data_IF_935482562813
#
_entry.id   IF_935482562813
#
_cell.length_a   1.000
_cell.length_b   1.000
_cell.length_c   1.000
_cell.angle_alpha   90.00
_cell.angle_beta   90.00
_cell.angle_gamma   90.00
#
_symmetry.space_group_name_H-M   'P 1'
#
loop_
_entity.id
_entity.type
_entity.pdbx_description
1 polymer ?
#
# COMPACT_ATOMS: atom_id res chain seq x y z
N UNK A 1 -27.20 -7.46 -2.88
CA UNK A 1 -26.01 -8.36 -3.73
C UNK A 1 -25.07 -7.77 -4.26
N UNK A 2 -25.53 -6.73 -4.97
CA UNK A 2 -24.75 -5.34 -5.77
C UNK A 2 -23.61 -4.83 -5.14
N UNK A 3 -23.94 -4.06 -3.39
CA UNK A 3 -23.29 -3.53 -2.41
C UNK A 3 -22.10 -4.45 -1.95
N UNK A 4 -21.83 -5.54 -1.57
CA UNK A 4 -21.54 -6.90 -1.20
C UNK A 4 -20.17 -7.04 -2.06
N UNK A 5 -20.76 -7.33 -3.33
CA UNK A 5 -19.68 -7.57 -4.45
C UNK A 5 -18.73 -6.23 -4.79
N UNK A 6 -19.55 -5.26 -5.10
CA UNK A 6 -18.78 -3.84 -5.32
C UNK A 6 -17.70 -3.54 -3.70
N UNK A 7 -18.14 -3.88 -2.69
CA UNK A 7 -17.09 -3.49 -1.61
C UNK A 7 -15.98 -4.47 -1.51
N UNK A 8 -16.58 -5.74 -1.64
CA UNK A 8 -15.90 -6.79 -1.58
C UNK A 8 -14.22 -6.53 -2.86
N UNK A 9 -14.97 -6.35 -4.17
CA UNK A 9 -13.91 -6.55 -5.39
C UNK A 9 -12.84 -5.14 -4.85
N UNK A 10 -13.39 -3.45 -4.79
CA UNK A 10 -13.24 -2.27 -4.91
C UNK A 10 -12.88 -1.58 -3.84
N UNK A 11 -13.14 -2.13 -2.54
CA UNK A 11 -12.95 -1.01 -1.08
C UNK A 11 -12.12 -2.05 -0.18
N UNK A 12 -12.58 -3.24 -0.11
CA UNK A 12 -12.18 -4.03 0.83
C UNK A 12 -10.43 -4.57 0.62
N UNK A 13 -9.57 -4.12 1.54
CA UNK A 13 -8.32 -4.92 1.62
C UNK A 13 -8.14 -6.30 1.62
N UNK A 14 -7.11 -7.40 1.06
CA UNK A 14 -7.34 -8.53 1.63
C UNK A 14 -6.06 -8.98 1.72
N UNK A 15 -5.22 -9.47 3.22
CA UNK A 15 -4.62 -9.23 3.30
C UNK A 15 -3.58 -10.99 2.79
N UNK A 16 -4.71 -11.97 1.96
CA UNK A 16 -3.73 -12.73 1.11
C UNK A 16 -3.76 -12.48 -0.17
N UNK A 17 -3.61 -10.85 -0.37
CA UNK A 17 -3.34 -10.56 -1.69
C UNK A 17 -2.46 -9.31 -1.68
N UNK A 18 -1.27 -9.17 -0.44
CA UNK A 18 -0.72 -8.03 0.48
C UNK A 18 -1.23 -6.68 0.15
N UNK A 19 -2.84 -7.01 1.09
CA UNK A 19 -3.64 -5.80 1.11
C UNK A 19 -3.91 -5.03 -0.30
N UNK A 20 -3.96 -5.55 -1.03
CA UNK A 20 -4.13 -5.47 -2.52
C UNK A 20 -6.16 -5.39 -2.20
N UNK A 21 -6.92 -4.76 -3.19
CA UNK A 21 -7.94 -4.91 -4.03
C UNK A 21 -8.49 -6.30 -4.78
N UNK A 22 -9.14 -7.26 -4.68
CA UNK A 22 -9.38 -8.08 -5.98
C UNK A 22 -9.41 -7.21 -7.35
N UNK A 23 -9.74 -6.15 -7.50
CA UNK A 23 -9.94 -5.61 -8.97
C UNK A 23 -9.03 -5.14 -8.93
N UNK A 24 -7.73 -4.48 -7.95
CA UNK A 24 -6.18 -4.90 -8.27
C UNK A 24 -5.13 -5.42 -8.60
N UNK A 25 -5.65 -6.38 -8.63
CA UNK A 25 -5.04 -8.17 -9.07
C UNK A 25 -5.43 -8.30 -10.36
N UNK A 26 -6.64 -8.36 -10.15
CA UNK A 26 -7.58 -8.93 -11.62
C UNK A 26 -7.32 -7.72 -12.81
N UNK A 27 -6.96 -6.67 -12.41
CA UNK A 27 -6.56 -5.13 -13.64
C UNK A 27 -5.17 -5.36 -13.52
N UNK A 28 -4.44 -6.35 -13.00
CA UNK A 28 -2.65 -6.38 -12.98
C UNK A 28 -2.21 -4.93 -12.81
N UNK A 29 -2.95 -3.99 -11.67
CA UNK A 29 -2.05 -2.95 -11.12
C UNK A 29 -1.26 -3.44 -9.99
N UNK A 30 -1.12 -4.84 -9.49
CA UNK A 30 -0.63 -5.01 -8.44
C UNK A 30 0.86 -4.48 -7.99
N UNK A 31 1.82 -5.25 -9.44
CA UNK A 31 3.30 -4.70 -9.11
C UNK A 31 3.12 -2.74 -8.67
N UNK A 32 2.93 -2.63 -9.85
CA UNK A 32 2.76 -0.96 -9.50
C UNK A 32 2.52 0.00 -8.17
N UNK A 33 1.28 -0.68 -7.63
CA UNK A 33 1.02 -0.47 -6.12
C UNK A 33 1.91 -0.30 -5.10
N UNK A 34 2.38 -2.06 -5.31
CA UNK A 34 3.59 -2.69 -4.12
C UNK A 34 4.70 -1.86 -4.44
N UNK A 35 5.39 -1.61 -5.48
CA UNK A 35 6.23 -0.99 -6.10
C UNK A 35 6.49 0.77 -5.60
N UNK A 36 5.13 1.42 -5.41
CA UNK A 36 5.31 2.72 -5.10
C UNK A 36 4.70 2.90 -3.51
N UNK A 37 4.17 1.51 -2.57
CA UNK A 37 4.13 1.65 -1.50
C UNK A 37 5.72 1.59 -0.69
N UNK A 38 6.40 0.71 -1.36
CA UNK A 38 8.06 0.33 -0.79
C UNK A 38 8.76 1.76 -1.30
N UNK A 39 8.80 2.03 -2.01
CA UNK A 39 9.13 3.70 -2.47
C UNK A 39 9.08 4.41 -1.27
N UNK A 40 7.71 4.75 -0.89
CA UNK A 40 7.09 5.55 0.27
C UNK A 40 7.74 5.39 2.09
N UNK A 41 7.38 3.51 1.83
CA UNK A 41 8.12 3.32 3.07
C UNK A 41 9.32 3.54 3.18
N UNK A 42 10.54 2.93 1.83
CA UNK A 42 12.15 3.44 2.11
C UNK A 42 11.95 4.98 2.43
N UNK A 43 11.43 6.02 1.69
CA UNK A 43 11.42 7.54 2.31
C UNK A 43 11.37 8.01 3.70
N UNK A 44 9.90 7.50 3.73
CA UNK A 44 9.44 7.44 5.09
C UNK A 44 10.79 7.11 6.32
N UNK A 45 11.54 6.18 6.24
CA UNK A 45 12.21 5.56 6.65
C UNK A 45 13.40 6.66 7.19
N UNK A 46 14.06 6.99 5.56
CA UNK A 46 15.23 7.75 5.85
C UNK A 46 14.84 8.93 6.58
N UNK A 47 13.96 9.61 6.16
CA UNK A 47 13.57 10.95 7.10
C UNK A 47 13.74 11.03 8.08
N UNK A 48 12.97 9.88 8.68
CA UNK A 48 13.08 9.64 10.47
C UNK A 48 14.13 9.44 10.45
N UNK A 49 15.18 8.97 10.39
CA UNK A 49 16.39 8.76 10.33
C UNK A 49 17.07 10.16 10.55
N UNK A 50 17.21 10.67 9.54
CA UNK A 50 17.47 12.01 9.44
C UNK A 50 17.08 12.93 10.34
N UNK A 51 15.77 13.20 10.81
CA UNK A 51 15.03 13.97 11.43
C UNK A 51 15.80 13.20 13.02
N UNK A 52 16.10 12.66 13.50
CA UNK A 52 16.63 12.16 14.39
C UNK A 52 18.16 12.10 14.90
N UNK A 53 19.32 11.78 13.88
CA UNK A 53 20.28 12.51 13.76
C UNK A 53 20.39 14.01 14.45
N UNK A 54 19.33 14.70 13.36
CA UNK A 54 19.44 16.26 13.98
C UNK A 54 18.92 16.49 14.96
N UNK A 55 18.25 15.97 15.88
CA UNK A 55 17.70 16.05 17.13
C UNK A 55 18.70 15.72 17.83
N UNK A 56 19.67 14.80 17.42
CA UNK A 56 20.72 14.00 18.53
C UNK A 56 21.74 15.02 18.82
N UNK A 57 22.00 16.19 17.59
CA UNK A 57 23.14 16.90 17.75
C UNK A 57 23.21 18.43 18.33
#
# INVERSE_FOLDING_TARGET
>A
MSAFVEHYNHVRYHESIDNLTPADVYFGRAETILAERQRIKRDTIANRRLQHRLQAA
#
